data_IF_362176939533
#
_entry.id   IF_362176939533
#
_cell.length_a   1.000
_cell.length_b   1.000
_cell.length_c   1.000
_cell.angle_alpha   90.00
_cell.angle_beta   90.00
_cell.angle_gamma   90.00
#
_symmetry.space_group_name_H-M   'P 1'
#
loop_
_entity.id
_entity.type
_entity.pdbx_description
1 polymer ?
#
# COMPACT_ATOMS: atom_id res chain seq x y z
N UNK A 1 0.28 -14.03 24.54
CA UNK A 1 0.57 -13.64 23.20
C UNK A 1 0.13 -12.10 23.11
N UNK A 2 1.09 -10.94 22.27
CA UNK A 2 0.74 -9.71 22.56
C UNK A 2 -0.30 -9.11 21.42
N UNK A 3 -1.48 -8.91 21.74
CA UNK A 3 -2.59 -8.18 21.24
C UNK A 3 -1.97 -7.16 20.65
N UNK A 4 -1.50 -7.19 19.46
CA UNK A 4 -0.85 -6.67 18.66
C UNK A 4 -2.82 -5.13 18.58
N UNK A 5 -2.61 -3.97 19.17
CA UNK A 5 -3.65 -3.11 19.23
C UNK A 5 -3.36 -2.36 17.53
N UNK A 6 -4.45 -2.33 17.05
CA UNK A 6 -4.40 -1.08 15.55
C UNK A 6 -3.64 0.26 15.84
N UNK A 7 -2.88 0.78 15.12
CA UNK A 7 -2.95 2.20 15.64
C UNK A 7 -3.36 3.03 15.78
N UNK A 8 -3.38 4.41 16.74
CA UNK A 8 -4.36 5.26 16.72
C UNK A 8 -5.00 5.85 15.48
N UNK A 9 -6.49 6.31 15.57
CA UNK A 9 -7.14 7.05 14.37
C UNK A 9 -6.41 7.93 13.72
N UNK A 10 -5.89 8.91 14.21
CA UNK A 10 -5.08 9.77 13.81
C UNK A 10 -3.91 9.26 12.82
N UNK A 11 -2.99 8.30 13.13
CA UNK A 11 -1.64 7.48 12.49
C UNK A 11 -2.21 6.66 11.51
N UNK A 12 -3.63 6.08 11.32
CA UNK A 12 -4.70 5.13 11.13
C UNK A 12 -4.53 6.04 9.55
N UNK A 13 -5.21 7.36 9.44
CA UNK A 13 -5.62 8.50 8.51
C UNK A 13 -4.70 8.80 8.36
N UNK A 14 -3.39 9.20 8.85
CA UNK A 14 -2.12 9.69 8.00
C UNK A 14 -1.31 8.30 6.72
N UNK A 15 -1.50 7.34 7.71
CA UNK A 15 -1.06 6.15 6.65
C UNK A 15 -2.18 5.57 5.51
N UNK A 16 -3.14 5.77 6.02
CA UNK A 16 -4.11 5.30 4.60
C UNK A 16 -3.85 6.96 3.41
N UNK A 17 -4.24 8.07 4.11
CA UNK A 17 -4.00 8.77 2.85
C UNK A 17 -3.08 8.32 2.25
N UNK A 18 -1.54 8.62 2.61
CA UNK A 18 -0.55 7.57 2.13
C UNK A 18 -0.51 6.61 1.05
N UNK A 19 -0.84 6.05 1.55
CA UNK A 19 -1.28 4.60 0.63
C UNK A 19 -2.16 4.81 -0.43
N UNK A 20 -3.27 5.60 -0.43
CA UNK A 20 -4.03 6.06 -1.67
C UNK A 20 -3.34 6.69 -2.83
N UNK A 21 -1.96 7.25 -2.04
CA UNK A 21 -0.92 7.99 -2.90
C UNK A 21 0.12 7.50 -3.99
N UNK A 22 0.25 6.18 -2.70
CA UNK A 22 1.35 5.50 -2.93
C UNK A 22 0.84 4.44 -4.21
N UNK A 23 -0.46 3.79 -3.73
CA UNK A 23 -1.07 3.23 -4.82
C UNK A 23 -1.56 3.59 -6.04
N UNK A 24 -1.98 4.90 -6.40
CA UNK A 24 -2.11 5.72 -7.56
C UNK A 24 -0.93 5.70 -8.04
N UNK A 25 0.21 5.83 -7.68
CA UNK A 25 1.37 5.52 -8.46
C UNK A 25 1.84 4.43 -8.58
N UNK A 26 1.81 3.56 -8.00
CA UNK A 26 1.97 1.83 -8.40
C UNK A 26 1.48 1.75 -9.36
N UNK A 27 -0.11 2.18 -9.40
CA UNK A 27 -0.58 1.81 -10.41
C UNK A 27 -0.22 2.51 -11.73
N UNK A 28 -0.49 3.71 -11.59
CA UNK A 28 -0.36 4.78 -13.06
C UNK A 28 1.31 5.03 -13.60
N UNK A 29 1.91 5.13 -12.51
CA UNK A 29 3.07 5.72 -12.52
C UNK A 29 3.94 4.94 -12.82
N UNK A 30 5.48 5.01 -13.22
CA UNK A 30 6.70 4.52 -13.84
C UNK A 30 7.37 4.15 -12.34
N UNK A 31 8.19 2.62 -12.21
CA UNK A 31 9.25 2.18 -11.70
C UNK A 31 10.02 3.41 -11.08
N UNK A 32 10.99 4.60 -12.34
CA UNK A 32 11.19 5.76 -11.68
C UNK A 32 10.61 6.63 -10.58
N UNK A 33 8.99 6.93 -10.38
CA UNK A 33 8.38 7.41 -9.50
C UNK A 33 8.55 6.81 -8.27
N UNK A 34 8.66 5.35 -7.87
CA UNK A 34 8.52 4.61 -7.20
C UNK A 34 10.05 4.71 -6.24
N UNK A 35 10.90 4.62 -6.53
CA UNK A 35 12.41 4.71 -6.37
C UNK A 35 12.72 5.14 -4.74
N UNK A 36 11.51 6.75 -4.65
CA UNK A 36 11.76 7.54 -3.18
C UNK A 36 10.48 7.37 -2.37
N UNK A 37 10.01 6.30 -2.72
CA UNK A 37 8.94 5.54 -2.23
C UNK A 37 8.67 3.65 -1.59
N UNK A 38 9.91 3.38 -1.95
CA UNK A 38 9.52 1.98 -1.88
C UNK A 38 11.16 1.50 -2.24
N UNK A 39 11.81 -0.03 -1.59
CA UNK A 39 12.95 -0.19 -1.07
C UNK A 39 13.66 -0.86 -2.73
N UNK A 40 12.61 -1.70 -2.93
CA UNK A 40 12.59 -2.27 -4.52
C UNK A 40 11.46 -2.07 -5.63
N UNK A 41 12.08 -0.54 -5.98
CA UNK A 41 10.97 -0.33 -7.12
C UNK A 41 10.14 -1.59 -8.08
N UNK A 42 8.46 -1.01 -8.16
CA UNK A 42 7.96 -2.33 -8.79
C UNK A 42 6.23 -1.26 -9.41
N UNK A 43 6.78 -0.97 -10.62
CA UNK A 43 5.14 -0.18 -10.90
C UNK A 43 4.20 -1.00 -11.97
N UNK A 44 2.81 -1.23 -11.66
CA UNK A 44 2.12 -1.33 -12.72
C UNK A 44 2.36 -0.94 -14.70
N UNK A 45 2.85 0.10 -14.31
CA UNK A 45 3.10 0.65 -15.60
C UNK A 45 2.55 1.11 -16.53
N UNK A 46 1.35 1.50 -15.92
CA UNK A 46 0.19 2.31 -16.34
C UNK A 46 -0.76 1.54 -16.66
N UNK A 47 -0.39 0.34 -16.14
CA UNK A 47 -1.40 -0.68 -17.14
C UNK A 47 -3.09 -1.30 -16.22
N UNK A 48 -3.10 -0.59 -15.01
CA UNK A 48 -4.05 -0.24 -14.16
C UNK A 48 -4.42 0.78 -13.67
N UNK A 49 -5.36 1.13 -13.12
CA UNK A 49 -5.95 2.26 -12.22
C UNK A 49 -6.29 2.04 -10.73
N UNK A 50 -5.65 2.77 -9.54
CA UNK A 50 -6.11 2.61 -8.12
C UNK A 50 -7.72 2.93 -8.38
N UNK A 51 -8.38 2.29 -7.81
CA UNK A 51 -9.74 2.75 -7.13
C UNK A 51 -10.39 2.95 -5.76
N UNK A 52 -9.31 1.88 -4.61
CA UNK A 52 -9.45 2.38 -3.72
C UNK A 52 -8.90 1.05 -2.75
N UNK A 53 -9.16 1.11 -0.91
CA UNK A 53 -8.92 0.53 0.04
C UNK A 53 -9.74 0.14 0.92
N UNK A 54 -9.71 -1.33 0.48
CA UNK A 54 -10.70 -1.84 1.89
C UNK A 54 -10.28 -2.56 2.86
N UNK A 55 -10.82 -2.95 3.88
CA UNK A 55 -10.26 -3.90 5.06
C UNK A 55 -8.86 -3.55 5.60
N UNK A 56 -8.80 -1.90 5.19
CA UNK A 56 -7.35 -1.95 5.69
C UNK A 56 -6.97 -1.98 7.20
N UNK A 57 -6.06 -2.77 7.86
CA UNK A 57 -5.19 -2.43 9.48
C UNK A 57 -4.30 -1.54 9.33
N UNK A 58 -3.79 -1.51 10.11
CA UNK A 58 -2.47 -1.10 10.06
C UNK A 58 -2.54 -0.95 11.66
N UNK A 59 -0.60 -1.69 12.04
CA UNK A 59 -0.39 -2.37 12.84
C UNK A 59 1.10 -1.39 13.45
N UNK A 60 0.75 -0.80 14.64
CA UNK A 60 2.53 -0.01 14.91
C UNK A 60 3.64 -1.19 14.62
N UNK A 61 5.20 -1.42 14.06
CA UNK A 61 6.30 -1.80 14.09
C UNK A 61 7.64 -1.62 14.89
N UNK A 62 8.01 -1.85 15.94
CA UNK A 62 8.87 -0.78 15.98
C UNK A 62 8.57 0.71 16.68
N UNK A 63 9.82 1.47 16.80
CA UNK A 63 9.56 2.66 17.15
C UNK A 63 8.99 3.55 15.94
N UNK A 64 8.99 3.54 14.65
CA UNK A 64 8.18 4.35 13.25
C UNK A 64 8.18 3.21 12.29
N UNK A 65 7.92 2.54 12.23
CA UNK A 65 7.28 1.65 11.76
C UNK A 65 5.70 1.19 11.83
N UNK A 66 5.42 0.70 10.79
CA UNK A 66 4.12 0.10 10.41
C UNK A 66 3.76 -1.28 9.50
N UNK A 67 3.05 -1.86 9.74
CA UNK A 67 2.60 -3.24 8.94
C UNK A 67 0.98 -2.86 8.97
N UNK A 68 1.12 -2.89 7.47
CA UNK A 68 -0.61 -2.49 7.30
C UNK A 68 -0.94 -3.75 6.20
N UNK A 69 -2.30 -4.30 6.45
CA UNK A 69 -2.77 -5.08 6.10
C UNK A 69 -4.08 -4.67 4.91
N UNK A 70 -4.38 -4.47 3.87
CA UNK A 70 -5.32 -3.87 3.12
C UNK A 70 -5.80 -4.84 2.17
N UNK A 71 -7.03 -4.37 1.49
CA UNK A 71 -7.06 -5.00 -0.01
C UNK A 71 -7.73 -3.78 -0.79
N UNK A 72 -6.63 -4.10 -2.02
CA UNK A 72 -6.50 -2.50 -2.36
C UNK A 72 -7.02 -3.35 -4.08
N UNK A 73 -8.51 -2.39 -4.45
CA UNK A 73 -9.17 -2.73 -5.94
C UNK A 73 -8.58 -1.99 -6.90
N UNK A 74 -8.10 -2.52 -8.14
CA UNK A 74 -7.38 -1.65 -9.25
C UNK A 74 -8.92 -2.11 -10.35
N UNK A 75 -8.20 -1.62 -11.16
CA UNK A 75 -9.10 -1.53 -12.22
C UNK A 75 -8.28 -1.62 -13.84
N UNK A 76 -8.46 -2.85 -14.19
CA UNK A 76 -7.99 -2.78 -15.51
C UNK A 76 -8.22 -1.32 -16.57
N UNK A 77 -7.16 -1.08 -17.78
CA UNK A 77 -7.64 -0.02 -18.24
C UNK A 77 -8.14 -0.18 -19.60
N UNK A 78 -7.85 -1.25 -20.35
CA UNK A 78 -8.30 -1.95 -21.54
C UNK A 78 -9.63 -2.56 -21.33
N UNK A 79 -10.11 -2.64 -20.04
CA UNK A 79 -11.69 -3.41 -19.95
C UNK A 79 -12.17 -3.05 -18.43
N UNK A 80 -13.48 -2.90 -18.19
CA UNK A 80 -14.19 -2.98 -17.68
C UNK A 80 -13.98 -3.85 -16.33
N UNK A 81 -12.91 -4.40 -15.76
CA UNK A 81 -12.93 -5.53 -15.09
C UNK A 81 -12.01 -4.92 -14.07
N UNK A 82 -12.31 -5.08 -12.64
CA UNK A 82 -11.83 -4.91 -11.29
C UNK A 82 -11.49 -6.13 -11.19
N UNK A 83 -9.99 -5.77 -9.85
CA UNK A 83 -9.19 -6.85 -9.61
C UNK A 83 -9.24 -6.12 -7.59
N UNK A 84 -9.35 -7.20 -6.75
CA UNK A 84 -9.12 -6.71 -5.99
C UNK A 84 -8.01 -7.81 -5.05
N UNK A 85 -6.53 -7.10 -4.86
CA UNK A 85 -5.71 -7.44 -4.42
C UNK A 85 -5.56 -7.71 -3.01
N UNK A 86 -4.78 -8.47 -2.02
CA UNK A 86 -4.37 -8.25 -0.56
C UNK A 86 -3.06 -7.68 -0.65
N UNK A 87 -2.92 -6.81 -0.37
CA UNK A 87 -1.30 -6.40 -0.05
C UNK A 87 -1.07 -6.31 1.87
N UNK A 88 0.41 -7.23 2.04
CA UNK A 88 1.05 -6.56 3.42
C UNK A 88 2.19 -5.85 3.22
N UNK A 89 2.12 -4.51 3.87
CA UNK A 89 2.84 -3.66 3.40
C UNK A 89 3.94 -3.36 4.72
N UNK A 90 4.83 -3.25 4.62
CA UNK A 90 5.79 -3.27 5.71
C UNK A 90 6.89 -1.45 5.50
N UNK A 91 5.40 -0.55 6.50
CA UNK A 91 6.29 0.61 5.85
C UNK A 91 7.24 1.37 7.40
N UNK A 92 8.13 2.01 6.84
CA UNK A 92 8.94 2.92 8.02
C UNK A 92 8.78 4.45 7.24
N UNK A 93 8.80 5.02 8.97
CA UNK A 93 9.02 6.84 8.32
C UNK A 93 10.67 7.23 8.28
N UNK A 94 10.66 7.57 7.43
CA UNK A 94 12.21 7.91 7.06
C UNK A 94 12.69 9.54 6.44
N UNK A 95 12.80 10.37 7.79
CA UNK A 95 12.49 12.01 7.18
C UNK A 95 11.24 12.49 7.03
N UNK A 96 10.45 11.73 8.07
CA UNK A 96 8.90 12.29 8.26
C UNK A 96 7.91 11.68 6.99
N UNK A 97 8.65 11.49 6.19
CA UNK A 97 7.78 10.48 4.75
C UNK A 97 7.48 8.63 5.13
N UNK A 98 6.67 8.13 4.90
CA UNK A 98 6.51 6.78 4.40
C UNK A 98 7.42 6.14 3.20
N UNK A 99 7.67 5.18 4.25
CA UNK A 99 8.49 4.37 3.18
C UNK A 99 8.35 2.78 3.03
N UNK A 100 8.19 1.77 1.91
CA UNK A 100 7.97 0.70 1.65
C UNK A 100 9.00 -0.05 1.54
N UNK A 101 9.73 -0.29 3.02
CA UNK A 101 10.48 -1.64 3.15
C UNK A 101 10.05 -2.92 2.45
N UNK A 102 8.98 -3.35 2.73
CA UNK A 102 8.88 -4.57 2.32
C UNK A 102 7.35 -4.68 1.43
N UNK A 103 7.17 -4.96 0.56
CA UNK A 103 5.40 -5.23 0.28
C UNK A 103 5.55 -6.77 -0.71
N UNK A 104 4.19 -7.54 -0.15
CA UNK A 104 4.08 -8.78 -0.61
C UNK A 104 2.58 -8.64 -0.75
N UNK A 105 1.99 -9.06 -2.00
CA UNK A 105 0.93 -9.18 -1.90
C UNK A 105 0.65 -10.73 -2.89
N UNK A 106 -0.79 -11.08 -2.49
CA UNK A 106 -1.24 -12.39 -2.93
C UNK A 106 -2.29 -11.74 -4.07
N UNK A 107 -1.52 -12.22 -5.39
CA UNK A 107 -3.31 -12.23 -6.35
C UNK A 107 -4.56 -12.86 -5.59
N UNK A 108 -5.42 -12.61 -5.61
CA UNK A 108 -6.41 -13.25 -5.18
C UNK A 108 -7.16 -14.59 -6.53
N UNK A 109 -6.26 -15.68 -6.27
CA UNK A 109 -6.66 -16.51 -7.09
C UNK A 109 -7.88 -17.32 -6.90
N UNK A 110 -8.95 -16.95 -7.58
CA UNK A 110 -10.13 -17.22 -7.68
C UNK A 110 -11.12 -17.39 -6.71
#
# INVERSE_FOLDING_TARGET
MAEQSEAPMEQKQQVENWLKDFFKKYADGTTDDLTYMMEKPQALNGQRSFVGLENTKIYPSGKNGFVVKTNVKFQEKDVAIENTESFTIHLTKRDGKYFVEKMENTLGGK
#
